data_IF_176687216406
#
_entry.id   IF_176687216406
#
_cell.length_a   1.000
_cell.length_b   1.000
_cell.length_c   1.000
_cell.angle_alpha   90.00
_cell.angle_beta   90.00
_cell.angle_gamma   90.00
#
_symmetry.space_group_name_H-M   'P 1'
#
loop_
_entity.id
_entity.type
_entity.pdbx_description
1 polymer ?
#
# COMPACT_ATOMS: atom_id res chain seq x y z
N UNK A 1 15.58 -27.12 3.39
CA UNK A 1 14.49 -27.36 2.45
C UNK A 1 13.26 -27.92 3.35
N UNK A 2 11.76 -27.41 3.28
CA UNK A 2 10.70 -27.34 4.22
C UNK A 2 9.62 -27.33 2.71
N UNK A 3 9.29 -28.22 2.58
CA UNK A 3 7.67 -28.38 1.90
C UNK A 3 6.85 -28.37 3.48
N UNK A 4 5.53 -27.56 3.64
CA UNK A 4 4.04 -28.02 4.26
C UNK A 4 2.92 -27.90 3.46
N UNK A 5 2.37 -28.51 4.02
CA UNK A 5 1.17 -29.12 3.20
C UNK A 5 0.58 -29.07 1.99
N UNK A 6 0.75 -30.19 1.32
CA UNK A 6 0.36 -30.81 -0.09
C UNK A 6 -0.91 -31.31 0.04
N UNK A 7 -2.04 -30.72 -0.38
CA UNK A 7 -3.48 -31.25 -0.91
C UNK A 7 -3.50 -31.63 -1.99
N UNK A 8 -3.59 -32.83 -2.56
CA UNK A 8 -3.74 -33.65 -3.67
C UNK A 8 -5.78 -33.83 -4.07
N UNK A 9 -6.34 -33.44 -4.93
CA UNK A 9 -7.66 -33.62 -4.61
C UNK A 9 -7.78 -34.36 -6.23
N UNK A 10 -8.66 -35.47 -6.51
CA UNK A 10 -8.94 -36.26 -7.49
C UNK A 10 -10.29 -35.50 -8.31
N UNK A 11 -9.93 -35.32 -9.42
CA UNK A 11 -11.11 -34.05 -10.03
C UNK A 11 -10.32 -32.94 -10.62
N UNK A 12 -10.90 -32.55 -11.36
CA UNK A 12 -10.85 -30.92 -12.01
C UNK A 12 -10.33 -30.04 -10.43
N UNK A 13 -9.29 -29.57 -10.55
CA UNK A 13 -8.92 -28.45 -9.53
C UNK A 13 -10.26 -27.17 -9.35
N UNK A 14 -10.77 -27.53 -8.39
CA UNK A 14 -11.78 -26.90 -7.96
C UNK A 14 -11.72 -25.53 -8.29
N UNK A 15 -12.57 -24.52 -9.11
CA UNK A 15 -12.43 -23.42 -9.61
C UNK A 15 -12.59 -22.31 -7.83
N UNK A 16 -11.24 -22.28 -7.20
CA UNK A 16 -11.08 -21.29 -6.06
C UNK A 16 -11.79 -19.79 -6.94
N UNK A 17 -12.92 -19.60 -6.51
CA UNK A 17 -13.59 -18.28 -7.02
C UNK A 17 -12.97 -17.03 -6.41
N UNK A 18 -11.77 -16.64 -6.79
CA UNK A 18 -10.98 -15.48 -6.40
C UNK A 18 -11.64 -14.55 -6.36
N UNK A 19 -13.23 -13.96 -6.21
CA UNK A 19 -13.84 -12.84 -5.80
C UNK A 19 -13.39 -11.55 -4.99
N UNK A 20 -12.23 -12.27 -3.89
CA UNK A 20 -11.66 -11.36 -3.19
C UNK A 20 -10.51 -12.11 -2.78
N UNK A 21 -9.70 -10.77 -2.87
CA UNK A 21 -8.46 -10.98 -2.49
C UNK A 21 -7.80 -10.61 -1.15
N UNK A 22 -7.42 -10.53 -0.24
CA UNK A 22 -6.83 -9.60 0.87
C UNK A 22 -5.20 -10.70 1.67
N UNK A 23 -4.38 -9.46 0.97
CA UNK A 23 -2.95 -9.87 1.28
C UNK A 23 -2.04 -8.98 2.02
N UNK A 24 -1.85 -8.72 3.57
CA UNK A 24 -0.87 -7.76 4.19
C UNK A 24 0.86 -8.60 3.79
N UNK A 25 0.48 -9.49 3.62
CA UNK A 25 2.15 -10.61 3.01
C UNK A 25 2.55 -10.78 4.30
N UNK A 26 1.86 -11.06 5.59
CA UNK A 26 2.58 -11.15 6.57
C UNK A 26 2.76 -12.88 7.43
N UNK A 27 2.19 -13.40 6.65
CA UNK A 27 2.12 -15.00 6.36
C UNK A 27 2.53 -15.40 5.31
N UNK A 28 2.14 -15.26 4.07
CA UNK A 28 2.58 -15.80 3.41
C UNK A 28 2.35 -14.48 2.18
N UNK A 29 2.52 -15.34 0.56
CA UNK A 29 2.47 -14.55 -0.31
C UNK A 29 0.92 -14.13 -0.89
N UNK A 30 0.16 -15.29 -0.49
CA UNK A 30 -1.16 -15.07 -0.90
C UNK A 30 -1.87 -15.35 -2.04
N UNK A 31 -0.70 -16.54 -3.05
CA UNK A 31 -0.92 -16.61 -4.29
C UNK A 31 -0.22 -15.66 -5.58
N UNK A 32 0.52 -14.99 -4.58
CA UNK A 32 1.06 -13.91 -5.40
C UNK A 32 2.37 -14.38 -6.14
N UNK A 33 2.87 -14.75 -7.29
CA UNK A 33 3.73 -15.31 -8.30
C UNK A 33 4.68 -14.09 -8.76
N UNK A 34 5.89 -14.22 -8.54
CA UNK A 34 6.89 -13.40 -9.34
C UNK A 34 7.10 -13.96 -10.85
N UNK A 35 7.80 -13.24 -11.55
CA UNK A 35 8.22 -13.88 -12.82
C UNK A 35 10.38 -13.92 -12.77
N UNK A 36 10.00 -15.82 -12.40
CA UNK A 36 11.20 -16.19 -11.73
C UNK A 36 12.97 -15.82 -12.91
N UNK A 37 11.90 -15.17 -14.33
CA UNK A 37 13.76 -15.33 -15.01
C UNK A 37 13.71 -13.66 -15.06
N UNK A 38 14.44 -12.74 -14.53
CA UNK A 38 15.05 -11.83 -13.97
C UNK A 38 16.24 -11.47 -12.82
N UNK A 39 16.89 -10.71 -13.57
CA UNK A 39 18.14 -10.53 -12.06
C UNK A 39 17.73 -9.52 -11.32
N UNK A 40 16.59 -8.82 -11.24
CA UNK A 40 15.90 -9.06 -10.03
C UNK A 40 14.26 -9.06 -9.78
N UNK A 41 13.81 -9.93 -8.83
CA UNK A 41 12.69 -10.82 -8.77
C UNK A 41 11.96 -9.76 -6.96
N UNK A 42 10.61 -9.67 -7.79
CA UNK A 42 9.94 -9.72 -6.53
C UNK A 42 10.05 -10.68 -5.30
N UNK A 43 10.23 -10.00 -4.37
CA UNK A 43 10.77 -11.59 -2.73
C UNK A 43 9.77 -10.18 -2.16
N UNK A 44 9.28 -11.80 -0.91
CA UNK A 44 8.76 -10.74 0.81
C UNK A 44 9.79 -11.03 1.38
N UNK A 45 10.15 -9.76 1.73
CA UNK A 45 10.83 -9.64 2.84
C UNK A 45 10.16 -8.96 3.95
N UNK A 46 11.09 -9.17 4.99
CA UNK A 46 10.64 -8.37 6.58
C UNK A 46 11.25 -7.13 6.06
N UNK A 47 10.83 -6.13 7.45
CA UNK A 47 11.44 -4.43 7.06
C UNK A 47 13.21 -4.63 7.22
N UNK A 48 13.64 -5.12 7.90
CA UNK A 48 15.30 -5.10 8.45
C UNK A 48 16.06 -5.76 7.57
N UNK A 49 15.54 -6.87 6.47
CA UNK A 49 15.78 -7.40 5.56
C UNK A 49 16.00 -7.11 4.51
N UNK A 50 15.87 -5.71 4.08
CA UNK A 50 15.72 -5.37 3.09
C UNK A 50 17.19 -3.84 2.77
N UNK A 51 17.89 -3.74 1.75
CA UNK A 51 19.32 -2.52 1.72
C UNK A 51 18.54 -1.18 2.04
N UNK A 52 17.20 -1.25 1.93
CA UNK A 52 16.48 0.41 2.17
C UNK A 52 16.73 0.37 4.37
N UNK A 53 17.40 1.40 5.03
CA UNK A 53 17.39 1.57 6.44
C UNK A 53 15.71 2.28 7.26
N UNK A 54 15.68 1.94 7.83
CA UNK A 54 14.03 2.46 8.56
C UNK A 54 13.37 2.37 7.68
N UNK A 55 13.03 1.55 7.00
CA UNK A 55 11.22 1.05 6.27
C UNK A 55 10.85 0.10 7.63
N UNK A 56 9.23 0.91 6.79
CA UNK A 56 8.00 -0.27 8.23
C UNK A 56 7.03 -0.63 6.84
N UNK A 57 6.18 -1.38 7.31
CA UNK A 57 5.36 -2.09 6.84
C UNK A 57 4.27 -0.95 6.21
N UNK A 58 3.33 -1.16 5.47
CA UNK A 58 2.41 -0.14 5.56
C UNK A 58 1.73 -0.05 6.36
N UNK A 59 1.66 -1.28 7.45
CA UNK A 59 0.97 -1.24 8.71
C UNK A 59 1.83 -0.27 10.01
N UNK A 60 2.98 0.27 9.63
CA UNK A 60 3.75 0.91 10.83
C UNK A 60 4.21 -0.04 11.70
N UNK A 61 4.25 -0.87 11.22
CA UNK A 61 5.20 -2.34 12.22
C UNK A 61 6.57 -2.42 11.81
N UNK A 62 7.38 -2.55 12.85
CA UNK A 62 8.87 -2.15 12.32
C UNK A 62 9.40 -3.79 11.94
N UNK A 63 8.66 -5.36 12.42
CA UNK A 63 8.84 -6.17 12.01
C UNK A 63 7.69 -7.05 11.02
N UNK A 64 6.93 -5.74 10.41
CA UNK A 64 6.23 -6.34 9.52
C UNK A 64 6.76 -6.91 7.90
N UNK A 65 6.17 -7.15 6.89
CA UNK A 65 6.53 -7.82 6.07
C UNK A 65 5.32 -6.98 4.42
N UNK A 66 6.61 -7.33 3.41
CA UNK A 66 5.84 -6.87 2.11
C UNK A 66 6.68 -7.25 1.12
N UNK A 67 6.24 -7.20 0.03
CA UNK A 67 6.46 -7.95 -1.19
C UNK A 67 7.43 -6.29 -1.84
N UNK A 68 8.68 -6.78 -2.11
CA UNK A 68 9.53 -5.75 -2.88
C UNK A 68 10.66 -6.16 -4.32
N UNK A 69 11.11 -5.25 -5.11
CA UNK A 69 12.57 -4.83 -5.50
C UNK A 69 13.00 -4.01 -4.76
N UNK A 70 14.31 -5.05 -4.05
CA UNK A 70 15.77 -4.44 -3.85
C UNK A 70 16.25 -4.42 -4.72
N UNK A 71 17.00 -3.28 -4.98
CA UNK A 71 17.64 -3.05 -5.81
C UNK A 71 19.05 -2.76 -5.21
N UNK A 72 19.43 -2.55 -3.95
CA UNK A 72 20.70 -2.97 -3.03
C UNK A 72 21.30 -2.06 -3.89
N UNK A 73 23.10 -2.27 -4.00
CA UNK A 73 24.12 -1.79 -4.47
C UNK A 73 24.33 -2.44 -5.82
N UNK A 74 23.34 -3.03 -6.49
CA UNK A 74 23.50 -3.56 -7.30
C UNK A 74 23.86 -2.31 -8.82
N UNK A 75 24.61 -2.00 -9.59
CA UNK A 75 25.04 -1.10 -10.66
C UNK A 75 24.63 -1.82 -11.57
N UNK A 76 23.83 -0.82 -12.21
CA UNK A 76 23.58 -0.75 -13.72
C UNK A 76 22.57 -1.98 -14.35
N UNK A 77 21.66 -1.96 -13.30
CA UNK A 77 20.19 -2.81 -13.62
C UNK A 77 19.39 -2.55 -14.54
N UNK A 78 19.11 -2.94 -16.02
CA UNK A 78 18.54 -2.67 -17.05
C UNK A 78 17.16 -3.34 -16.78
N UNK A 79 16.27 -3.19 -16.60
CA UNK A 79 15.20 -4.50 -16.66
C UNK A 79 13.69 -3.58 -16.02
N UNK A 80 12.61 -5.17 -16.39
CA UNK A 80 11.55 -5.28 -16.32
C UNK A 80 11.32 -6.33 -15.34
N UNK A 81 10.74 -6.14 -13.54
CA UNK A 81 10.15 -7.38 -13.01
C UNK A 81 8.72 -7.26 -13.01
N UNK A 82 7.91 -9.03 -13.49
CA UNK A 82 6.71 -9.04 -12.87
C UNK A 82 6.17 -9.62 -11.54
N UNK A 83 5.09 -9.12 -10.72
CA UNK A 83 4.18 -10.04 -10.05
C UNK A 83 3.19 -10.15 -10.35
N UNK A 84 2.48 -11.85 -10.36
CA UNK A 84 1.08 -11.74 -11.37
C UNK A 84 0.55 -12.20 -9.42
N UNK A 85 -0.75 -11.45 -9.59
CA UNK A 85 -1.34 -11.85 -8.42
C UNK A 85 -2.43 -13.17 -9.17
N UNK A 86 -3.17 -13.75 -8.06
CA UNK A 86 -4.00 -14.88 -8.62
C UNK A 86 -4.97 -14.59 -10.00
N UNK A 87 -5.66 -15.38 -10.69
CA UNK A 87 -6.22 -15.44 -11.57
C UNK A 87 -7.72 -14.91 -10.99
N UNK A 88 -8.20 -13.73 -11.96
CA UNK A 88 -9.44 -13.11 -11.12
C UNK A 88 -10.84 -13.51 -12.36
N UNK A 89 -12.35 -14.00 -12.03
CA UNK A 89 -13.33 -13.57 -12.88
C UNK A 89 -13.31 -12.54 -13.16
N UNK A 90 -13.83 -12.44 -14.27
CA UNK A 90 -14.36 -10.96 -15.10
C UNK A 90 -15.27 -10.67 -14.13
N UNK A 91 -15.47 -9.43 -14.07
CA UNK A 91 -16.87 -8.40 -13.31
C UNK A 91 -16.89 -7.20 -14.47
N UNK A 92 -18.08 -6.68 -13.98
CA UNK A 92 -18.49 -5.16 -14.52
C UNK A 92 -17.42 -3.87 -13.96
N UNK A 93 -16.90 -4.55 -13.01
CA UNK A 93 -16.22 -3.42 -11.81
C UNK A 93 -15.75 -4.31 -10.65
N UNK A 94 -14.30 -4.08 -10.26
CA UNK A 94 -13.36 -4.58 -9.36
C UNK A 94 -12.60 -3.53 -8.87
N UNK A 95 -12.70 -3.49 -7.31
CA UNK A 95 -12.06 -2.81 -6.70
C UNK A 95 -10.67 -3.26 -6.48
N UNK A 96 -9.21 -2.63 -6.48
CA UNK A 96 -7.83 -2.71 -6.11
C UNK A 96 -7.45 -1.82 -5.38
N UNK A 97 -7.34 -2.15 -4.59
CA UNK A 97 -6.83 -1.29 -3.45
C UNK A 97 -5.44 -1.68 -2.96
N UNK A 98 -3.88 -1.16 -2.79
CA UNK A 98 -2.88 -1.85 -2.52
C UNK A 98 -2.02 -0.32 -2.14
N UNK A 99 -1.32 -0.68 -1.21
CA UNK A 99 -0.08 0.51 -0.59
C UNK A 99 1.45 0.27 -1.26
N UNK A 100 1.75 1.02 -1.38
CA UNK A 100 3.51 1.07 -2.56
C UNK A 100 4.11 2.05 -2.01
N UNK A 101 5.86 1.76 -1.70
CA UNK A 101 6.71 2.47 -1.00
C UNK A 101 7.77 2.54 -2.09
N UNK A 102 7.99 3.98 -2.68
CA UNK A 102 9.04 3.88 -4.09
C UNK A 102 10.33 5.09 -3.73
N UNK A 103 11.52 4.45 -3.24
CA UNK A 103 12.55 5.33 -2.61
C UNK A 103 13.95 4.98 -3.74
N UNK A 104 14.65 5.65 -4.74
CA UNK A 104 15.46 5.49 -5.74
C UNK A 104 15.78 6.63 -5.95
N UNK A 105 17.00 6.44 -6.68
CA UNK A 105 17.95 7.33 -6.90
C UNK A 105 17.92 7.60 -8.40
N UNK A 106 17.46 6.79 -8.93
CA UNK A 106 16.83 6.82 -10.38
C UNK A 106 15.44 7.45 -11.21
N UNK A 107 15.96 8.75 -11.81
CA UNK A 107 14.17 9.42 -12.36
C UNK A 107 13.63 8.31 -13.41
N UNK A 108 13.94 7.30 -13.41
CA UNK A 108 13.24 6.49 -14.38
C UNK A 108 12.95 5.20 -14.21
N UNK A 109 12.76 5.21 -12.37
CA UNK A 109 12.53 3.82 -11.56
C UNK A 109 10.40 4.31 -11.93
N UNK A 110 9.55 2.85 -12.49
CA UNK A 110 8.48 3.44 -12.15
C UNK A 110 7.90 1.69 -11.56
N UNK A 111 6.75 1.62 -11.24
CA UNK A 111 5.48 0.76 -10.25
C UNK A 111 4.14 1.15 -12.09
N UNK A 112 4.49 0.00 -12.63
CA UNK A 112 3.52 0.31 -13.64
C UNK A 112 2.05 -0.86 -12.63
N UNK A 113 0.82 -0.76 -12.95
CA UNK A 113 0.07 -1.91 -12.76
C UNK A 113 -0.69 -1.80 -13.82
N UNK A 114 -0.92 -3.22 -14.21
CA UNK A 114 -1.34 -4.13 -15.54
C UNK A 114 -2.52 -4.80 -14.94
N UNK A 115 -3.76 -5.16 -15.71
CA UNK A 115 -4.71 -6.19 -16.26
C UNK A 115 -3.81 -7.23 -17.30
N UNK A 116 -4.04 -8.21 -17.18
CA UNK A 116 -2.86 -9.14 -17.97
C UNK A 116 -4.14 -9.77 -18.17
N UNK A 117 -4.34 -10.63 -19.51
CA UNK A 117 -5.46 -11.38 -19.90
C UNK A 117 -4.80 -12.16 -21.05
N UNK A 118 -4.58 -13.54 -20.85
CA UNK A 118 -3.59 -14.46 -21.31
C UNK A 118 -2.60 -13.62 -21.67
N UNK A 119 -1.89 -13.17 -23.44
CA UNK A 119 -1.01 -12.47 -23.50
C UNK A 119 -0.91 -11.36 -23.53
N UNK A 120 -1.70 -11.07 -23.43
CA UNK A 120 -2.59 -8.93 -23.44
C UNK A 120 -2.12 -8.39 -22.30
N UNK A 121 -1.32 -7.02 -22.45
CA UNK A 121 -1.43 -6.36 -20.94
C UNK A 121 -2.15 -5.01 -20.96
N UNK A 122 -2.84 -4.79 -20.43
CA UNK A 122 -3.51 -3.25 -20.65
C UNK A 122 -2.73 -2.31 -18.98
N UNK A 123 -2.50 -1.24 -19.65
CA UNK A 123 -1.52 -0.69 -19.03
C UNK A 123 -3.28 0.17 -18.61
N UNK A 124 -3.08 0.06 -16.78
CA UNK A 124 -4.24 0.47 -15.79
C UNK A 124 -3.59 1.99 -15.28
N UNK A 125 -2.59 1.78 -14.88
CA UNK A 125 -2.02 3.05 -14.30
C UNK A 125 -0.18 2.90 -13.82
N UNK A 126 0.19 3.93 -13.77
CA UNK A 126 1.78 4.47 -13.72
C UNK A 126 2.02 5.16 -12.53
N UNK A 127 2.84 4.96 -11.67
CA UNK A 127 3.76 5.67 -10.56
C UNK A 127 5.18 5.95 -10.72
N UNK A 128 5.53 6.84 -10.72
CA UNK A 128 7.60 7.21 -10.48
C UNK A 128 7.12 7.92 -9.09
N UNK A 129 8.48 7.86 -8.86
CA UNK A 129 8.59 8.74 -7.28
C UNK A 129 8.27 10.19 -7.99
N UNK A 130 7.73 10.73 -7.26
CA UNK A 130 7.06 12.11 -7.25
C UNK A 130 7.47 12.89 -6.18
N UNK A 131 8.27 12.08 -5.22
CA UNK A 131 8.42 13.40 -3.58
C UNK A 131 9.68 12.20 -3.41
N UNK A 132 10.92 13.07 -2.77
CA UNK A 132 12.03 12.49 -1.71
C UNK A 132 11.54 11.78 -0.75
N UNK A 133 9.73 12.00 -0.50
CA UNK A 133 9.31 11.78 0.96
C UNK A 133 9.65 10.02 1.40
N UNK A 134 9.60 9.90 2.47
CA UNK A 134 10.21 8.66 2.55
C UNK A 134 8.60 7.78 3.59
N UNK A 135 7.88 7.30 2.77
CA UNK A 135 6.29 7.04 2.53
C UNK A 135 5.59 5.79 2.06
N UNK A 136 4.79 5.20 2.75
CA UNK A 136 3.69 4.33 2.16
C UNK A 136 2.39 5.74 1.34
N UNK A 137 2.06 5.01 0.24
CA UNK A 137 1.21 5.51 -0.50
C UNK A 137 -0.15 4.37 -0.58
N UNK A 138 -1.28 4.99 -0.30
CA UNK A 138 -2.17 3.90 -0.80
C UNK A 138 -2.91 4.13 -1.88
N UNK A 139 -3.41 3.23 -2.80
CA UNK A 139 -3.74 3.36 -3.93
C UNK A 139 -5.13 2.91 -4.19
N UNK A 140 -6.19 3.04 -5.12
CA UNK A 140 -7.43 2.56 -5.19
C UNK A 140 -7.51 3.01 -6.60
N UNK A 141 -7.94 1.35 -6.97
CA UNK A 141 -8.20 1.67 -8.57
C UNK A 141 -9.39 1.06 -9.07
N UNK A 142 -10.19 1.30 -9.69
CA UNK A 142 -11.71 0.54 -10.31
C UNK A 142 -10.86 -0.13 -11.67
N UNK A 143 -11.15 -1.36 -12.01
CA UNK A 143 -10.86 -2.44 -12.45
C UNK A 143 -11.51 -3.19 -13.49
N UNK A 144 -12.35 -2.74 -15.13
CA UNK A 144 -13.13 -3.56 -15.43
C UNK A 144 -12.69 -5.06 -16.46
N UNK A 145 -12.94 -5.79 -16.44
CA UNK A 145 -12.32 -7.19 -17.18
C UNK A 145 -13.64 -8.01 -18.04
N UNK A 146 -13.65 -7.76 -19.16
CA UNK A 146 -14.50 -8.94 -19.84
C UNK A 146 -13.96 -10.66 -19.84
N UNK A 147 -12.76 -10.87 -19.47
CA UNK A 147 -12.13 -12.32 -19.35
C UNK A 147 -11.55 -12.48 -17.88
N UNK A 148 -11.26 -13.69 -17.81
CA UNK A 148 -10.45 -14.20 -16.61
C UNK A 148 -9.25 -12.85 -16.79
N UNK A 149 -8.53 -12.73 -15.61
CA UNK A 149 -7.24 -11.83 -15.87
C UNK A 149 -6.39 -12.15 -14.44
N UNK A 150 -5.43 -11.24 -14.60
CA UNK A 150 -4.46 -11.12 -13.26
C UNK A 150 -3.80 -9.55 -12.72
N UNK A 151 -3.94 -9.08 -11.71
CA UNK A 151 -3.37 -8.05 -11.66
C UNK A 151 -2.10 -8.35 -11.59
N UNK A 152 -1.19 -7.16 -12.37
CA UNK A 152 0.58 -7.52 -12.47
C UNK A 152 1.09 -6.30 -12.14
N UNK A 153 2.10 -6.20 -10.77
CA UNK A 153 2.55 -5.15 -10.72
C UNK A 153 3.96 -5.30 -11.59
N UNK A 154 4.47 -4.17 -12.69
CA UNK A 154 5.49 -4.62 -12.41
C UNK A 154 6.21 -3.48 -12.63
N UNK A 155 7.77 -3.56 -11.82
CA UNK A 155 8.52 -2.10 -11.49
C UNK A 155 9.48 -2.42 -12.48
N UNK A 156 9.73 -1.13 -13.41
CA UNK A 156 10.51 -0.65 -14.18
C UNK A 156 11.33 -0.33 -13.69
N UNK A 157 13.05 -0.62 -14.15
CA UNK A 157 14.42 0.13 -13.18
C UNK A 157 15.04 0.24 -14.48
N UNK A 158 15.81 1.34 -14.26
CA UNK A 158 16.60 1.91 -14.76
C UNK A 158 18.16 2.28 -14.39
N UNK A 159 19.21 2.21 -14.23
CA UNK A 159 20.29 2.52 -14.20
C UNK A 159 21.20 2.06 -13.07
N UNK A 160 22.37 2.52 -12.36
CA UNK A 160 22.55 2.37 -11.01
C UNK A 160 22.25 3.21 -10.33
N UNK A 161 20.79 2.68 -10.11
CA UNK A 161 19.70 2.33 -8.89
C UNK A 161 20.00 2.10 -6.96
N UNK A 162 20.25 2.63 -6.40
CA UNK A 162 19.87 1.82 -5.49
C UNK A 162 18.64 2.42 -4.91
N UNK A 163 18.01 1.52 -4.07
CA UNK A 163 16.59 1.68 -3.64
C UNK A 163 16.13 0.36 -3.28
N UNK A 164 14.45 0.97 -3.55
CA UNK A 164 13.19 -0.21 -3.30
C UNK A 164 11.93 0.28 -3.70
N UNK A 165 11.56 -0.81 -4.40
CA UNK A 165 10.00 -0.38 -4.78
C UNK A 165 9.34 -1.86 -3.89
N UNK A 166 8.52 -1.22 -2.81
CA UNK A 166 7.50 -2.58 -2.33
C UNK A 166 5.94 -1.78 -2.79
N UNK A 167 5.59 -2.81 -2.21
CA UNK A 167 3.64 -3.37 -2.62
C UNK A 167 3.43 -4.40 -0.95
N UNK A 168 2.33 -3.71 -0.84
CA UNK A 168 1.87 -4.25 0.40
C UNK A 168 0.52 -3.72 0.74
N UNK A 169 0.06 -4.47 1.76
CA UNK A 169 -1.80 -4.30 2.15
C UNK A 169 -2.60 -4.56 1.02
N UNK A 170 -2.55 -5.12 0.02
CA UNK A 170 -3.28 -5.89 -1.33
C UNK A 170 -4.65 -6.30 -0.99
N UNK A 171 -5.63 -5.97 -1.51
CA UNK A 171 -7.17 -6.11 -1.38
C UNK A 171 -7.90 -5.80 -2.80
N UNK A 172 -7.91 -7.02 -3.05
CA UNK A 172 -8.94 -7.31 -4.38
C UNK A 172 -10.43 -7.53 -4.04
N UNK A 173 -11.45 -6.62 -4.94
CA UNK A 173 -12.75 -7.60 -4.79
C UNK A 173 -13.87 -7.06 -5.65
N UNK A 174 -14.76 -7.43 -5.79
CA UNK A 174 -15.97 -6.83 -6.83
C UNK A 174 -16.76 -5.82 -6.33
N UNK A 175 -16.77 -4.92 -7.06
CA UNK A 175 -17.53 -3.82 -6.76
C UNK A 175 -17.04 -2.43 -6.85
N UNK A 176 -17.26 -1.06 -6.77
CA UNK A 176 -16.67 0.26 -6.92
C UNK A 176 -15.75 0.07 -5.72
N UNK A 177 -14.79 1.12 -5.96
CA UNK A 177 -13.89 1.15 -4.81
C UNK A 177 -14.41 1.69 -3.64
N UNK A 178 -14.92 1.36 -2.66
CA UNK A 178 -15.17 2.52 -1.54
C UNK A 178 -13.75 2.94 -1.19
N UNK A 179 -14.13 4.65 -2.07
CA UNK A 179 -13.71 5.19 -1.25
C UNK A 179 -13.89 6.16 -0.26
N UNK A 180 -13.12 6.09 0.81
CA UNK A 180 -13.02 6.62 1.86
C UNK A 180 -13.20 8.12 1.48
N UNK A 181 -13.96 8.63 0.58
CA UNK A 181 -14.60 10.14 -0.11
C UNK A 181 -15.23 10.73 1.53
N UNK A 182 -15.67 9.97 2.24
CA UNK A 182 -15.52 10.82 3.82
C UNK A 182 -15.16 10.17 4.66
N UNK A 183 -14.23 11.04 4.87
CA UNK A 183 -13.24 10.39 6.37
C UNK A 183 -13.89 10.59 8.01
N UNK A 184 -14.95 10.06 7.89
CA UNK A 184 -15.71 10.21 9.14
C UNK A 184 -14.32 9.89 10.26
N UNK A 185 -13.34 9.45 10.09
CA UNK A 185 -12.66 9.33 11.36
C UNK A 185 -12.53 8.02 11.75
N UNK A 186 -13.91 6.95 11.75
CA UNK A 186 -14.20 5.55 11.45
C UNK A 186 -12.53 4.51 11.35
N UNK A 187 -12.27 4.61 10.29
CA UNK A 187 -10.93 3.91 10.02
C UNK A 187 -9.70 5.10 9.59
N UNK A 188 -8.03 4.50 9.69
CA UNK A 188 -7.34 5.51 9.53
C UNK A 188 -7.27 6.08 8.31
N UNK A 189 -7.97 7.26 8.20
CA UNK A 189 -7.42 8.10 6.76
C UNK A 189 -6.33 8.89 6.80
N UNK A 190 -5.93 8.82 5.72
CA UNK A 190 -4.36 9.48 5.26
C UNK A 190 -4.19 10.82 5.86
N UNK A 191 -4.32 11.19 7.21
CA UNK A 191 -4.22 12.81 7.08
C UNK A 191 -2.62 12.39 7.82
N UNK A 192 -1.53 13.35 7.47
CA UNK A 192 -0.66 13.58 8.59
C UNK A 192 -0.84 15.18 8.85
N UNK A 193 -0.59 15.08 9.91
CA UNK A 193 -0.26 16.47 10.92
C UNK A 193 0.84 17.29 9.59
N UNK A 194 0.85 18.28 9.17
CA UNK A 194 2.15 18.76 8.45
C UNK A 194 2.61 20.01 9.17
N UNK A 195 3.78 20.54 9.46
CA UNK A 195 4.17 21.71 9.77
C UNK A 195 4.51 22.76 8.85
N UNK A 196 4.07 23.83 8.98
CA UNK A 196 4.59 25.06 8.03
C UNK A 196 6.46 25.17 7.80
N UNK A 197 6.54 25.54 6.82
CA UNK A 197 7.87 25.42 6.72
C UNK A 197 8.34 26.86 7.62
N UNK A 198 9.17 26.52 7.87
CA UNK A 198 10.43 27.08 8.99
C UNK A 198 9.72 26.97 10.97
N UNK A 199 8.78 26.19 11.08
CA UNK A 199 8.43 25.84 12.27
C UNK A 199 9.52 24.41 13.05
N UNK A 200 10.43 24.64 13.82
CA UNK A 200 11.31 23.69 14.90
C UNK A 200 10.45 22.72 15.44
N UNK A 201 11.17 21.33 14.99
CA UNK A 201 10.60 20.33 15.72
C UNK A 201 10.20 20.13 17.28
N UNK A 202 9.92 21.03 17.82
CA UNK A 202 9.45 21.43 19.41
C UNK A 202 8.23 22.16 19.11
N UNK A 203 7.06 21.37 19.03
CA UNK A 203 5.68 21.61 18.44
C UNK A 203 4.91 20.91 20.01
N UNK A 204 3.87 21.71 20.26
CA UNK A 204 3.85 21.18 21.66
C UNK A 204 2.36 21.05 21.31
N UNK A 205 1.75 21.04 19.68
CA UNK A 205 0.33 20.78 19.07
C UNK A 205 0.40 20.00 17.87
N UNK A 206 -0.17 19.09 18.06
CA UNK A 206 -0.58 18.21 16.55
C UNK A 206 -1.85 17.56 16.50
N UNK A 207 -2.71 16.98 15.70
CA UNK A 207 -3.97 16.67 15.17
C UNK A 207 -3.64 14.90 15.07
N UNK A 208 -4.22 14.41 16.69
CA UNK A 208 -4.98 12.91 16.88
C UNK A 208 -5.85 12.65 16.35
N UNK A 209 -6.26 11.83 16.11
CA UNK A 209 -7.15 10.30 15.81
C UNK A 209 -7.41 10.04 17.07
N UNK A 210 -8.85 10.56 17.89
CA UNK A 210 -8.91 10.21 19.22
C UNK A 210 -10.39 9.48 19.37
N UNK A 211 -10.67 8.87 20.55
CA UNK A 211 -12.39 8.09 20.59
C UNK A 211 -13.35 9.47 21.20
N UNK A 212 -14.27 9.81 20.98
CA UNK A 212 -15.09 10.84 21.15
C UNK A 212 -15.48 10.53 22.89
N UNK A 213 -15.31 9.53 23.57
CA UNK A 213 -15.10 9.40 24.56
C UNK A 213 -13.68 9.50 25.43
N UNK A 214 -12.69 9.65 24.93
CA UNK A 214 -11.46 9.64 25.36
C UNK A 214 -11.21 11.49 25.47
N UNK A 215 -12.12 12.11 25.17
CA UNK A 215 -11.77 13.35 24.92
C UNK A 215 -13.08 13.86 26.12
N UNK A 216 -12.42 15.27 27.29
CA UNK A 216 -13.36 15.81 27.94
C UNK A 216 -13.49 17.28 27.46
N UNK A 217 -14.59 18.09 27.52
CA UNK A 217 -15.59 17.05 27.46
C UNK A 217 -16.34 16.09 26.01
N UNK A 218 -16.76 14.80 26.71
CA UNK A 218 -16.77 13.65 25.52
C UNK A 218 -17.85 14.56 24.32
N UNK A 219 -17.32 13.58 23.38
CA UNK A 219 -17.43 14.33 21.66
C UNK A 219 -17.94 13.54 21.50
N UNK A 220 -19.22 13.40 20.81
CA UNK A 220 -20.59 12.28 20.19
C UNK A 220 -19.78 12.89 18.40
N UNK A 221 -19.58 11.42 18.28
CA UNK A 221 -18.95 11.42 16.56
C UNK A 221 -20.26 11.49 15.83
N UNK A 222 -20.74 12.63 14.96
CA UNK A 222 -21.84 12.91 14.63
C UNK A 222 -22.29 12.41 13.24
N UNK A 223 -20.56 11.06 12.59
CA UNK A 223 -21.65 10.13 11.43
C UNK A 223 -22.11 8.76 11.85
N UNK A 224 -21.63 8.14 13.31
CA UNK A 224 -22.11 7.29 13.82
C UNK A 224 -23.03 7.74 15.32
N UNK A 225 -23.21 8.77 15.34
CA UNK A 225 -24.36 9.75 16.46
C UNK A 225 -24.19 8.80 17.66
N UNK A 226 -22.74 8.46 18.32
CA UNK A 226 -22.28 8.15 19.38
C UNK A 226 -21.01 8.49 20.14
N UNK A 227 -20.55 8.34 21.12
CA UNK A 227 -19.31 8.96 21.62
C UNK A 227 -18.27 7.88 21.11
N UNK A 228 -18.56 6.55 20.94
CA UNK A 228 -17.60 5.29 20.85
C UNK A 228 -17.18 5.48 19.63
N UNK A 229 -17.64 6.48 18.63
CA UNK A 229 -16.59 6.95 17.40
C UNK A 229 -15.76 7.56 17.29
N UNK A 230 -14.80 8.18 16.39
CA UNK A 230 -13.23 8.53 16.38
C UNK A 230 -14.02 9.99 15.51
N UNK A 231 -12.78 10.79 15.98
CA UNK A 231 -12.79 12.46 15.71
C UNK A 231 -11.38 12.51 15.74
N UNK A 232 -11.22 13.67 14.94
CA UNK A 232 -9.71 14.18 15.00
C UNK A 232 -9.71 15.27 16.07
N UNK A 233 -8.91 15.26 17.08
CA UNK A 233 -8.46 15.97 17.74
C UNK A 233 -7.54 17.17 17.99
N UNK A 234 -7.16 18.27 18.45
CA UNK A 234 -6.01 18.98 18.27
C UNK A 234 -5.64 19.22 19.75
N UNK A 235 -4.72 18.24 19.99
CA UNK A 235 -4.06 18.54 21.47
C UNK A 235 -2.95 19.03 21.18
N UNK A 236 -3.07 20.02 22.89
CA UNK A 236 -2.17 20.74 22.90
C UNK A 236 -1.11 20.85 24.03
N UNK A 237 -0.14 20.08 24.57
CA UNK A 237 0.65 20.31 25.96
C UNK A 237 1.13 21.49 26.45
N UNK A 238 0.75 22.71 25.71
CA UNK A 238 0.82 24.02 26.61
C UNK A 238 -0.33 24.99 26.22
N UNK A 239 -0.35 25.66 27.14
CA UNK A 239 -1.98 26.54 27.46
C UNK A 239 -1.53 27.45 26.82
N UNK A 240 -0.54 28.30 26.06
CA UNK A 240 -0.37 29.95 26.14
C UNK A 240 0.31 30.46 24.67
N UNK A 241 -0.01 29.15 22.97
CA UNK A 241 0.46 29.60 22.22
C UNK A 241 -0.55 29.22 20.97
N UNK A 242 -1.09 30.27 19.95
CA UNK A 242 -1.88 30.01 18.81
C UNK A 242 -0.73 29.56 18.11
N UNK A 243 -0.73 28.48 17.75
CA UNK A 243 -0.03 28.35 15.94
C UNK A 243 -0.89 28.01 15.08
N UNK A 244 -0.37 28.02 14.48
CA UNK A 244 -0.62 27.53 12.68
C UNK A 244 -0.46 25.92 12.00
N UNK A 245 -1.30 25.62 13.12
CA UNK A 245 -1.07 24.09 12.91
C UNK A 245 -2.11 23.97 11.31
N UNK A 246 -1.38 23.06 10.59
CA UNK A 246 -2.56 22.53 8.93
C UNK A 246 -2.76 21.30 9.08
N UNK A 247 -3.67 21.00 8.34
CA UNK A 247 -4.23 19.59 8.49
C UNK A 247 -4.57 19.53 6.97
N UNK A 248 -4.03 18.91 6.16
CA UNK A 248 -3.84 17.96 4.75
C UNK A 248 -4.07 16.59 4.67
N UNK A 249 -5.25 16.87 3.37
CA UNK A 249 -5.65 16.00 3.11
C UNK A 249 -4.53 15.29 1.47
N UNK A 250 -4.44 13.97 1.90
CA UNK A 250 -3.00 13.52 1.28
C UNK A 250 -4.41 12.87 -0.13
N UNK A 251 -4.31 13.70 -1.18
CA UNK A 251 -4.98 13.27 -2.24
C UNK A 251 -4.08 13.08 -3.20
#
# INVERSE_FOLDING_TARGET
MAIDEIKVYNGSCPEIRNEFINCDFENENCGFIPEDNKDVIWKRYMTNDVSEQYIYDASNYYNGHFVALDFGLVKNVIGKSLLYSPIMEPTETTCVSFAYYLKTDSSNTKLNIYASQANYFELIQSYSQNSYAEKWYKVYLEVQQEQKWNLVFEGEYNGTSSGILAVDDVTIYNGACKQYTRCDFEERCEWESVYGRGVSKQVNAFWKRMRGDDLYPKITDHTLNRVQGYVLALVNHEKRKSQNIKLNAMY
#
